data_IF_198128935174
#
_entry.id   IF_198128935174
#
_cell.length_a   1.000
_cell.length_b   1.000
_cell.length_c   1.000
_cell.angle_alpha   90.00
_cell.angle_beta   90.00
_cell.angle_gamma   90.00
#
_symmetry.space_group_name_H-M   'P 1'
#
loop_
_entity.id
_entity.type
_entity.pdbx_description
1 polymer ?
#
# COMPACT_ATOMS: atom_id res chain seq x y z
N UNK A 1 2.00 -15.40 -9.07
CA UNK A 1 2.72 -16.78 -9.12
C UNK A 1 3.35 -17.83 -8.14
N UNK A 2 2.84 -18.72 -7.67
CA UNK A 2 3.59 -18.88 -6.05
C UNK A 2 4.56 -20.82 -7.30
N UNK A 3 5.46 -20.71 -6.56
CA UNK A 3 6.33 -21.76 -7.30
C UNK A 3 5.67 -23.24 -7.61
N UNK A 4 4.49 -23.22 -6.76
CA UNK A 4 3.61 -24.46 -6.96
C UNK A 4 2.69 -24.17 -8.30
N UNK A 5 2.60 -23.33 -8.91
CA UNK A 5 1.89 -22.82 -10.33
C UNK A 5 0.94 -22.30 -10.04
N UNK A 6 -0.08 -21.90 -8.74
CA UNK A 6 -1.17 -21.46 -8.47
C UNK A 6 -1.23 -19.95 -8.85
N UNK A 7 -2.33 -19.66 -9.59
CA UNK A 7 -2.36 -18.50 -9.74
C UNK A 7 -4.03 -18.25 -8.99
N UNK A 8 -4.38 -17.23 -8.59
CA UNK A 8 -5.44 -16.79 -8.01
C UNK A 8 -5.73 -14.95 -8.16
N UNK A 9 -7.26 -14.46 -8.24
CA UNK A 9 -7.00 -13.45 -8.05
C UNK A 9 -7.59 -13.10 -7.03
N UNK A 10 -7.21 -11.21 -6.53
CA UNK A 10 -6.91 -11.19 -5.56
C UNK A 10 -7.51 -9.62 -5.15
N UNK A 11 -8.34 -9.25 -4.32
CA UNK A 11 -8.89 -7.19 -4.14
C UNK A 11 -7.46 -7.34 -3.39
N UNK A 12 -6.92 -7.62 -2.72
CA UNK A 12 -5.44 -7.15 -2.47
C UNK A 12 -4.62 -8.52 -1.88
N UNK A 13 -3.27 -8.02 -1.70
CA UNK A 13 -1.99 -9.18 -1.09
C UNK A 13 -1.20 -8.39 -1.06
N UNK A 14 -0.30 -9.46 -0.11
CA UNK A 14 1.50 -8.49 0.57
C UNK A 14 2.15 -9.95 0.19
N UNK A 15 3.28 -9.68 -0.14
CA UNK A 15 4.03 -10.54 -0.15
C UNK A 15 5.33 -10.18 0.54
N UNK A 16 6.22 -11.11 0.88
CA UNK A 16 7.58 -10.95 1.67
C UNK A 16 7.87 -11.08 3.33
N UNK A 17 8.95 -10.71 3.68
CA UNK A 17 9.12 -10.94 4.99
C UNK A 17 7.89 -10.02 5.60
N UNK A 18 7.21 -10.34 6.91
CA UNK A 18 6.86 -10.33 7.76
C UNK A 18 4.80 -9.45 6.94
N UNK A 19 5.09 -10.14 5.76
CA UNK A 19 3.37 -9.51 5.03
C UNK A 19 1.84 -10.10 5.47
N UNK A 20 2.56 -11.02 6.78
CA UNK A 20 0.92 -11.16 7.55
C UNK A 20 0.36 -9.97 8.34
N UNK A 21 1.08 -9.04 8.51
CA UNK A 21 0.79 -8.52 9.06
C UNK A 21 0.25 -7.29 8.05
N UNK A 22 0.59 -6.76 7.01
CA UNK A 22 0.28 -5.99 5.77
C UNK A 22 -1.47 -7.20 5.25
N UNK A 23 -1.48 -8.41 4.96
CA UNK A 23 -2.43 -9.37 4.68
C UNK A 23 -3.82 -8.77 5.52
N UNK A 24 -3.44 -9.11 6.84
CA UNK A 24 -4.28 -8.50 8.13
C UNK A 24 -5.02 -6.86 7.82
N UNK A 25 -4.53 -6.11 7.24
CA UNK A 25 -4.67 -4.90 7.22
C UNK A 25 -5.69 -4.71 6.01
N UNK A 26 -5.10 -5.36 4.78
CA UNK A 26 -5.74 -5.25 3.39
C UNK A 26 -6.96 -6.13 3.79
N UNK A 27 -7.06 -7.23 4.41
CA UNK A 27 -8.35 -8.39 4.45
C UNK A 27 -9.82 -7.23 5.70
N UNK A 28 -8.84 -6.57 6.49
CA UNK A 28 -10.09 -5.54 6.93
C UNK A 28 -10.78 -4.67 6.24
N UNK A 29 -10.19 -4.23 4.88
CA UNK A 29 -10.94 -3.14 4.31
C UNK A 29 -11.02 -3.14 2.76
N UNK A 30 -10.78 -3.95 2.45
CA UNK A 30 -10.94 -4.79 0.85
C UNK A 30 -12.19 -4.63 0.05
N UNK A 31 -13.15 -4.73 1.10
CA UNK A 31 -14.78 -4.49 0.75
C UNK A 31 -14.91 -2.73 0.46
N UNK A 32 -14.11 -1.84 0.91
CA UNK A 32 -14.28 -0.40 0.53
C UNK A 32 -13.36 -0.21 -0.61
N UNK A 33 -12.34 -1.01 -1.25
CA UNK A 33 -11.74 -0.57 -2.20
C UNK A 33 -12.22 0.12 -3.10
N UNK A 34 -13.32 -0.21 -3.75
CA UNK A 34 -13.86 0.03 -4.67
C UNK A 34 -14.56 1.68 -4.68
N UNK A 35 -14.88 1.77 -3.88
CA UNK A 35 -14.91 3.19 -3.37
C UNK A 35 -14.27 4.36 -3.09
N UNK A 36 -12.70 3.79 -3.03
CA UNK A 36 -11.24 4.86 -3.20
C UNK A 36 -11.06 5.05 -4.60
N UNK A 37 -11.01 6.65 -4.31
CA UNK A 37 -9.66 7.38 -5.01
C UNK A 37 -8.72 6.80 -5.55
N UNK A 38 -8.14 6.94 -6.40
CA UNK A 38 -6.46 6.55 -6.74
C UNK A 38 -5.48 6.82 -5.02
N UNK A 39 -5.95 7.85 -4.85
CA UNK A 39 -4.85 8.39 -4.35
C UNK A 39 -5.08 7.61 -2.42
N UNK A 40 -6.43 7.68 -2.29
CA UNK A 40 -7.10 6.43 -1.37
C UNK A 40 -6.77 5.39 -1.14
N UNK A 41 -6.39 5.01 -2.05
CA UNK A 41 -5.90 3.13 -2.89
C UNK A 41 -4.75 3.04 -2.27
N UNK A 42 -4.05 4.21 -2.77
CA UNK A 42 -2.53 4.38 -2.68
C UNK A 42 -2.12 4.04 -1.32
N UNK A 43 -2.59 5.12 -0.18
CA UNK A 43 -2.53 6.01 1.32
C UNK A 43 -3.01 3.93 1.79
N UNK A 44 -4.21 3.41 1.34
CA UNK A 44 -4.77 2.33 1.76
C UNK A 44 -3.56 0.80 1.76
N UNK A 45 -3.03 1.12 0.87
CA UNK A 45 -1.01 0.25 0.60
C UNK A 45 -0.32 0.17 1.38
N UNK A 46 -0.19 1.87 1.83
CA UNK A 46 1.07 2.37 1.94
C UNK A 46 0.82 2.20 3.81
N UNK A 47 -0.18 2.48 4.40
CA UNK A 47 -0.96 1.65 5.27
C UNK A 47 -0.15 0.57 6.14
N UNK A 48 -0.66 -0.66 5.03
CA UNK A 48 -0.81 -1.94 4.99
C UNK A 48 0.79 -2.47 5.07
N UNK A 49 1.23 -1.81 4.14
CA UNK A 49 3.09 -1.58 3.78
C UNK A 49 3.94 -1.42 5.38
N UNK A 50 3.26 -0.42 5.62
CA UNK A 50 3.99 0.48 7.22
C UNK A 50 3.52 -0.68 8.34
N UNK A 51 2.61 -1.52 8.29
CA UNK A 51 2.44 -2.49 9.58
C UNK A 51 3.32 -3.71 9.10
N UNK A 52 4.55 -3.75 8.34
CA UNK A 52 5.43 -4.72 8.09
C UNK A 52 6.71 -3.97 8.40
N UNK A 53 7.08 -3.18 8.89
CA UNK A 53 7.92 -1.98 9.20
C UNK A 53 8.73 -2.52 10.19
N UNK A 54 9.75 -2.91 10.51
CA UNK A 54 10.41 -3.00 12.18
C UNK A 54 10.14 -1.83 13.30
N UNK A 55 10.10 -1.93 14.59
CA UNK A 55 9.69 -1.27 15.28
C UNK A 55 11.05 -0.12 15.03
N UNK A 56 10.82 1.28 14.96
CA UNK A 56 11.87 2.63 15.04
C UNK A 56 12.33 2.48 13.67
N UNK A 57 11.52 2.06 13.07
CA UNK A 57 11.86 2.42 11.23
C UNK A 57 10.36 3.26 10.80
N UNK A 58 10.40 3.96 9.82
CA UNK A 58 9.70 4.76 8.90
C UNK A 58 9.71 4.40 7.18
N UNK A 59 8.47 4.84 6.71
CA UNK A 59 8.80 4.94 5.38
C UNK A 59 9.31 5.85 5.14
N UNK A 60 9.64 5.85 3.82
CA UNK A 60 10.70 7.12 2.93
C UNK A 60 10.72 6.83 1.56
N UNK A 61 11.18 8.03 1.09
CA UNK A 61 10.91 7.90 -0.46
C UNK A 61 12.60 6.69 -0.88
N UNK A 62 13.38 6.18 0.30
CA UNK A 62 14.59 5.71 0.03
C UNK A 62 14.12 4.49 -0.39
N UNK A 63 12.98 4.08 0.79
CA UNK A 63 12.65 2.41 1.02
C UNK A 63 11.32 2.20 0.62
N UNK A 64 10.73 2.90 -0.44
CA UNK A 64 9.40 2.80 -0.83
C UNK A 64 9.26 3.36 -2.48
N UNK A 65 8.58 1.95 -3.13
CA UNK A 65 8.42 2.67 -4.54
C UNK A 65 6.86 2.12 -4.75
N UNK A 66 6.14 2.93 -5.65
CA UNK A 66 4.75 2.95 -5.97
C UNK A 66 4.47 2.76 -7.03
N UNK A 67 3.64 1.43 -7.40
CA UNK A 67 3.10 1.06 -8.94
C UNK A 67 1.99 1.23 -9.27
N UNK A 68 1.38 1.82 -10.36
CA UNK A 68 -0.27 2.01 -10.30
C UNK A 68 -0.38 1.53 -11.51
N UNK A 69 -1.89 1.27 -12.16
CA UNK A 69 -2.59 0.84 -13.41
C UNK A 69 -3.81 0.97 -13.33
N UNK A 70 -4.44 1.51 -14.77
CA UNK A 70 -6.07 1.71 -14.86
C UNK A 70 -6.57 1.62 -15.94
N UNK A 71 -7.89 1.90 -16.36
CA UNK A 71 -8.95 2.23 -17.08
C UNK A 71 -8.30 3.15 -18.13
N UNK A 72 -7.78 4.16 -18.07
CA UNK A 72 -7.29 5.65 -18.79
C UNK A 72 -6.15 6.07 -18.08
N UNK A 73 -5.02 5.48 -17.53
CA UNK A 73 -3.75 5.26 -16.88
C UNK A 73 -2.82 4.00 -16.98
N UNK A 74 -1.76 4.46 -17.63
CA UNK A 74 -0.98 3.39 -18.20
C UNK A 74 0.06 3.08 -16.91
N UNK A 75 0.61 2.33 -17.10
CA UNK A 75 1.57 1.84 -16.45
C UNK A 75 2.53 3.24 -15.69
N UNK A 76 2.25 3.41 -14.43
CA UNK A 76 3.17 4.24 -13.57
C UNK A 76 4.18 3.93 -12.79
N UNK A 77 5.24 4.17 -12.25
CA UNK A 77 6.41 3.71 -11.59
C UNK A 77 6.44 4.95 -10.65
N UNK A 78 6.76 5.09 -9.57
CA UNK A 78 6.97 6.19 -8.79
C UNK A 78 8.17 5.48 -7.64
N UNK A 79 9.23 6.79 -7.83
CA UNK A 79 10.57 5.91 -7.09
C UNK A 79 11.56 7.62 -6.54
N UNK A 80 12.05 7.11 -5.19
CA UNK A 80 12.35 8.55 -4.47
C UNK A 80 11.36 9.50 -4.91
N UNK A 81 11.39 10.76 -4.57
CA UNK A 81 11.04 12.18 -4.61
C UNK A 81 9.68 11.94 -4.84
N UNK A 82 9.35 11.01 -5.84
CA UNK A 82 8.04 11.00 -6.25
C UNK A 82 6.66 10.18 -5.82
N UNK A 83 7.64 9.63 -4.79
CA UNK A 83 6.79 8.52 -4.05
C UNK A 83 6.26 9.84 -2.54
N UNK A 84 7.38 10.94 -2.56
CA UNK A 84 7.25 12.05 -1.21
C UNK A 84 5.73 12.36 -0.59
N UNK A 85 4.84 13.16 -2.23
CA UNK A 85 3.60 13.31 -1.77
C UNK A 85 2.65 12.06 -1.12
N UNK A 86 2.17 10.70 -1.29
CA UNK A 86 1.98 9.92 -1.22
C UNK A 86 2.03 9.79 0.51
N UNK A 87 3.72 9.53 0.61
CA UNK A 87 4.29 9.50 1.82
C UNK A 87 3.86 10.34 2.87
N UNK A 88 3.52 11.76 2.61
CA UNK A 88 3.08 12.88 3.24
C UNK A 88 1.27 12.51 3.41
N UNK A 89 0.37 12.63 2.00
CA UNK A 89 -0.60 11.91 2.51
C UNK A 89 -0.94 11.03 3.66
N UNK A 90 -0.04 9.93 3.82
CA UNK A 90 -0.12 8.72 5.15
C UNK A 90 -0.03 9.33 6.42
N UNK A 91 0.64 10.43 6.44
CA UNK A 91 1.15 11.29 8.03
C UNK A 91 -0.19 12.18 8.17
N UNK A 92 -0.55 12.68 7.18
CA UNK A 92 -1.81 13.59 7.45
C UNK A 92 -3.31 12.87 7.69
N UNK A 93 -3.53 11.98 7.51
CA UNK A 93 -4.78 11.22 7.61
C UNK A 93 -4.85 10.53 8.83
N UNK A 94 -3.67 10.45 9.72
CA UNK A 94 -3.60 9.71 11.34
C UNK A 94 -3.64 11.20 11.95
N UNK A 95 -3.65 12.25 11.90
CA UNK A 95 -3.50 13.49 12.52
C UNK A 95 -5.27 13.82 12.92
N UNK A 96 -5.79 12.80 12.36
CA UNK A 96 -7.28 13.11 12.87
C UNK A 96 -8.07 11.88 13.71
N UNK A 97 -7.40 10.83 13.93
CA UNK A 97 -7.94 9.74 14.64
C UNK A 97 -7.88 9.45 15.95
N UNK A 98 -6.68 10.49 16.90
CA UNK A 98 -6.34 10.39 18.05
C UNK A 98 -6.36 11.29 18.96
N UNK A 99 -8.10 12.27 18.66
CA UNK A 99 -8.78 13.01 19.47
C UNK A 99 -9.77 11.82 20.40
#
# INVERSE_FOLDING_TARGET
>A
FSPSGIVSEYYGYSIGARSQSARTNLERNFNGFEDLSLNELIASGLRALRDTVQQGKQLDSMNTSIGFVGKDTKLTLLDGEETQAYLDLLDEGEAMDTE
#
